data_IF_732781870727
#
_entry.id   IF_732781870727
#
_cell.length_a   1.000
_cell.length_b   1.000
_cell.length_c   1.000
_cell.angle_alpha   90.00
_cell.angle_beta   90.00
_cell.angle_gamma   90.00
#
_symmetry.space_group_name_H-M   'P 1'
#
loop_
_entity.id
_entity.type
_entity.pdbx_description
1 polymer ?
#
# COMPACT_ATOMS: atom_id res chain seq x y z
N UNK A 1 -12.57 -3.76 6.40
CA UNK A 1 -11.02 -4.14 6.80
C UNK A 1 -10.87 -5.42 6.09
N UNK A 2 -11.03 -6.54 6.34
CA UNK A 2 -10.51 -7.71 5.62
C UNK A 2 -10.66 -7.79 4.13
N UNK A 3 -11.53 -6.95 3.51
CA UNK A 3 -11.27 -6.51 2.29
C UNK A 3 -10.33 -6.33 1.76
N UNK A 4 -9.68 -5.24 2.30
CA UNK A 4 -8.69 -4.14 2.05
C UNK A 4 -7.43 -5.08 2.36
N UNK A 5 -7.90 -5.53 3.43
CA UNK A 5 -5.80 -6.43 4.01
C UNK A 5 -5.94 -7.66 2.46
N UNK A 6 -7.13 -8.33 1.95
CA UNK A 6 -6.89 -9.26 1.30
C UNK A 6 -6.75 -9.30 -0.09
N UNK A 7 -7.14 -7.72 -0.17
CA UNK A 7 -6.71 -6.87 -1.53
C UNK A 7 -5.09 -6.40 -1.92
N UNK A 8 -4.59 -6.61 -0.44
CA UNK A 8 -3.18 -5.92 -0.59
C UNK A 8 -2.69 -7.10 -0.23
N UNK A 9 -2.52 -8.17 0.17
CA UNK A 9 -1.68 -9.24 0.13
C UNK A 9 -2.17 -9.65 -1.34
N UNK A 10 -2.78 -9.83 -2.04
CA UNK A 10 -3.17 -10.04 -3.20
C UNK A 10 -2.03 -9.23 -4.31
N UNK A 11 -1.47 -8.45 -4.20
CA UNK A 11 -0.70 -7.31 -4.68
C UNK A 11 0.97 -7.74 -4.28
N UNK A 12 0.98 -8.54 -2.93
CA UNK A 12 2.26 -9.18 -2.37
C UNK A 12 2.79 -8.09 -1.57
N UNK A 13 1.80 -7.37 -0.98
CA UNK A 13 2.08 -6.90 0.72
C UNK A 13 2.13 -7.59 1.81
N UNK A 14 2.77 -7.75 2.60
CA UNK A 14 2.47 -8.17 3.88
C UNK A 14 1.75 -7.10 4.71
N UNK A 15 0.65 -7.56 5.49
CA UNK A 15 -0.38 -6.78 5.74
C UNK A 15 -0.53 -7.49 7.11
N UNK A 16 -0.28 -6.53 8.07
CA UNK A 16 -0.99 -6.80 9.53
C UNK A 16 -2.07 -5.35 10.09
N UNK A 17 -2.68 -5.81 11.03
CA UNK A 17 -3.37 -4.61 11.46
C UNK A 17 -2.70 -3.84 12.22
N UNK A 18 -2.61 -2.35 12.32
CA UNK A 18 -1.99 -1.71 13.15
C UNK A 18 -2.81 -1.20 14.52
N UNK A 19 -4.24 -0.47 13.83
CA UNK A 19 -5.49 -0.17 14.35
C UNK A 19 -6.71 -0.33 14.13
N UNK A 20 -7.89 -0.08 14.60
CA UNK A 20 -8.96 -0.46 13.96
C UNK A 20 -9.20 0.16 12.72
N UNK A 21 -8.82 1.50 12.52
CA UNK A 21 -8.90 2.12 10.65
C UNK A 21 -7.46 1.93 10.08
N UNK A 22 -6.24 1.46 10.53
CA UNK A 22 -4.99 1.24 9.77
C UNK A 22 -4.66 0.23 9.66
N UNK A 23 -4.48 0.20 8.45
CA UNK A 23 -3.39 -1.29 8.26
C UNK A 23 -1.51 -0.74 7.42
N UNK A 24 -1.14 -1.90 8.37
CA UNK A 24 0.38 -1.67 8.15
C UNK A 24 0.89 -2.77 7.06
N UNK A 25 1.20 -2.54 5.77
CA UNK A 25 1.69 -2.57 4.45
C UNK A 25 3.18 -2.87 4.54
N UNK A 26 3.60 -4.09 4.16
CA UNK A 26 5.33 -4.40 4.07
C UNK A 26 5.58 -4.59 2.89
N UNK A 27 6.42 -3.79 1.96
CA UNK A 27 6.64 -3.67 0.68
C UNK A 27 7.75 -4.88 1.24
N UNK A 28 7.53 -6.12 -0.09
CA UNK A 28 8.68 -6.78 -0.61
C UNK A 28 9.34 -6.66 -1.57
N UNK A 29 10.92 -6.65 -1.69
CA UNK A 29 11.29 -6.34 -2.59
C UNK A 29 11.18 -8.04 -3.91
N UNK A 30 10.89 -8.66 -3.55
CA UNK A 30 10.76 -9.94 -4.54
C UNK A 30 9.39 -9.68 -5.32
N UNK A 31 8.42 -9.56 -4.32
CA UNK A 31 7.28 -9.43 -5.01
C UNK A 31 7.07 -7.82 -6.24
N UNK A 32 7.82 -6.67 -5.33
CA UNK A 32 7.31 -5.66 -6.11
C UNK A 32 8.75 -4.83 -6.76
N UNK A 33 9.59 -5.82 -7.22
CA UNK A 33 10.80 -5.19 -8.33
C UNK A 33 11.26 -4.43 -7.64
N UNK A 34 12.23 -4.72 -6.52
CA UNK A 34 12.71 -3.50 -5.72
C UNK A 34 11.86 -2.37 -5.28
N UNK A 35 11.08 -2.11 -5.44
CA UNK A 35 10.30 -0.84 -5.00
C UNK A 35 10.02 -0.73 -3.99
N UNK A 36 10.61 0.67 -3.55
CA UNK A 36 10.83 0.57 -1.97
C UNK A 36 9.15 1.42 -1.60
N UNK A 37 9.17 1.31 -0.19
CA UNK A 37 8.07 1.96 0.59
C UNK A 37 8.13 3.49 0.22
N UNK A 38 9.12 4.13 0.33
CA UNK A 38 9.39 5.23 -0.03
C UNK A 38 9.00 5.41 -1.56
N UNK A 39 9.42 4.96 -2.50
CA UNK A 39 8.59 5.19 -4.17
C UNK A 39 7.09 5.25 -3.72
N UNK A 40 6.69 4.13 -2.94
CA UNK A 40 5.53 3.96 -3.48
C UNK A 40 4.69 4.93 -2.68
N UNK A 41 5.12 5.58 -1.61
CA UNK A 41 4.31 6.73 -0.83
C UNK A 41 4.69 8.14 -1.99
N UNK A 42 5.59 8.34 -2.70
CA UNK A 42 5.69 9.26 -3.68
C UNK A 42 5.08 9.43 -4.50
N UNK A 43 4.93 8.05 -5.45
CA UNK A 43 4.06 7.65 -6.32
C UNK A 43 2.56 7.89 -6.16
N UNK A 44 2.59 7.34 -5.05
CA UNK A 44 1.23 7.25 -4.56
C UNK A 44 0.58 9.19 -4.26
N UNK A 45 1.22 9.70 -3.54
CA UNK A 45 1.04 11.33 -3.34
C UNK A 45 1.07 11.85 -4.87
N UNK A 46 1.61 11.78 -5.31
CA UNK A 46 1.63 12.23 -7.09
C UNK A 46 0.56 12.01 -7.42
N UNK A 47 -0.01 10.97 -7.47
CA UNK A 47 -1.55 10.73 -8.09
C UNK A 47 -2.81 10.95 -7.15
N UNK A 48 -2.24 11.34 -6.37
CA UNK A 48 -3.55 12.20 -5.26
C UNK A 48 -4.09 11.57 -4.12
N UNK A 49 -2.92 10.46 -3.91
CA UNK A 49 -3.65 9.02 -2.54
C UNK A 49 -2.22 9.31 -1.67
N UNK A 50 -2.99 9.61 -0.43
CA UNK A 50 -2.09 9.66 0.74
C UNK A 50 -1.92 8.38 1.52
N UNK A 51 -0.85 8.12 2.11
CA UNK A 51 -0.61 6.71 2.34
C UNK A 51 0.80 7.51 3.63
N UNK A 52 0.59 6.80 5.19
CA UNK A 52 1.97 7.17 5.64
C UNK A 52 2.88 6.45 5.22
N UNK A 53 4.05 7.40 5.23
CA UNK A 53 5.42 6.33 5.54
C UNK A 53 6.10 6.89 6.37
N UNK A 54 6.86 5.81 7.41
CA UNK A 54 7.73 6.13 8.08
C UNK A 54 9.41 5.81 7.86
N UNK A 55 10.23 7.07 8.66
CA UNK A 55 11.81 7.20 7.90
C UNK A 55 12.40 6.49 9.37
N UNK A 56 11.96 5.93 9.67
CA UNK A 56 12.38 4.98 11.06
C UNK A 56 13.00 3.84 10.33
N UNK A 57 13.85 3.32 10.64
CA UNK A 57 14.84 2.08 10.21
C UNK A 57 14.00 1.04 10.13
N UNK A 58 13.31 0.55 11.44
CA UNK A 58 12.63 -0.27 11.35
C UNK A 58 10.90 -0.62 10.78
N UNK A 59 10.66 0.90 10.35
CA UNK A 59 9.50 0.82 9.37
C UNK A 59 9.25 1.64 8.54
N UNK A 60 10.75 1.65 7.48
CA UNK A 60 11.07 2.31 6.47
C UNK A 60 10.50 1.54 5.21
N UNK A 61 10.42 0.22 5.39
CA UNK A 61 9.67 -1.02 4.30
C UNK A 61 8.14 -0.45 4.22
N UNK A 62 7.82 -0.36 5.40
CA UNK A 62 6.12 0.07 5.56
C UNK A 62 5.38 1.05 5.29
N UNK A 63 4.24 0.82 4.82
CA UNK A 63 2.94 1.89 4.88
C UNK A 63 1.67 1.92 5.80
N UNK A 64 1.48 3.11 6.03
CA UNK A 64 0.35 2.92 6.94
C UNK A 64 -0.39 3.44 6.11
N UNK A 65 -1.97 2.69 6.01
CA UNK A 65 -2.74 2.80 4.82
C UNK A 65 -4.24 2.88 5.66
N UNK A 66 -4.57 4.05 5.40
CA UNK A 66 -6.45 4.64 6.39
C UNK A 66 -6.94 3.78 5.95
N UNK A 67 -7.98 3.03 6.00
CA UNK A 67 -9.26 2.59 5.63
C UNK A 67 -10.20 3.21 5.60
N UNK A 68 -10.62 4.27 4.13
CA UNK A 68 -11.38 4.66 4.21
C UNK A 68 -12.97 4.68 3.61
N UNK A 69 -13.65 5.56 2.76
CA UNK A 69 -14.45 5.15 2.06
C UNK A 69 -14.22 4.08 0.89
N UNK A 70 -15.13 3.38 0.64
CA UNK A 70 -14.96 2.00 -0.56
C UNK A 70 -14.30 2.77 -1.88
N UNK A 71 -14.85 4.31 -2.07
CA UNK A 71 -14.55 5.39 -3.42
C UNK A 71 -12.59 5.33 -3.10
N UNK A 72 -12.12 5.56 -1.79
CA UNK A 72 -11.12 5.98 -1.16
C UNK A 72 -10.10 4.61 -1.57
N UNK A 73 -10.46 3.40 -0.83
CA UNK A 73 -9.95 2.17 -1.07
C UNK A 73 -9.58 1.87 -2.12
N UNK A 74 -10.48 1.62 -3.23
CA UNK A 74 -10.60 1.47 -4.78
C UNK A 74 -9.89 2.34 -5.70
N UNK A 75 -9.41 3.71 -5.08
CA UNK A 75 -8.54 4.40 -5.73
C UNK A 75 -6.91 4.14 -5.19
N UNK A 76 -6.97 3.53 -4.19
CA UNK A 76 -5.45 3.07 -3.58
C UNK A 76 -5.50 1.70 -4.53
N UNK A 77 -5.62 1.15 -4.38
CA UNK A 77 -5.87 -0.41 -4.75
C UNK A 77 -5.76 -0.26 -6.44
N UNK A 78 -6.10 0.53 -6.60
CA UNK A 78 -5.96 0.53 -8.63
C UNK A 78 -4.58 1.37 -8.75
N UNK A 79 -4.62 2.64 -7.94
CA UNK A 79 -2.86 2.90 -8.12
C UNK A 79 -2.21 1.83 -8.19
N UNK A 80 -1.54 1.29 -6.87
CA UNK A 80 -0.86 0.14 -6.69
C UNK A 80 -0.80 -1.18 -7.44
N UNK A 81 -2.28 -1.10 -8.04
CA UNK A 81 -1.91 -1.97 -9.01
C UNK A 81 -1.32 -1.49 -10.59
N UNK A 82 -1.97 -0.75 -10.79
CA UNK A 82 -1.29 -0.31 -11.83
C UNK A 82 0.43 0.32 -11.59
N UNK A 83 1.13 0.97 -10.47
CA UNK A 83 2.51 0.79 -10.25
C UNK A 83 2.76 -1.09 -9.80
N UNK A 84 1.95 -1.76 -10.07
CA UNK A 84 2.78 -2.91 -10.45
C UNK A 84 2.86 -3.75 -11.75
N UNK A 85 1.96 -2.75 -12.33
CA UNK A 85 2.04 -3.82 -13.66
C UNK A 85 0.86 -4.55 -13.66
N UNK A 86 0.14 -4.72 -13.27
CA UNK A 86 -0.72 -5.50 -12.48
C UNK A 86 -2.90 -5.24 -13.29
N UNK A 87 -2.46 -4.20 -13.55
CA UNK A 87 -3.52 -3.70 -13.92
C UNK A 87 -4.26 -4.65 -15.73
N UNK A 88 -4.36 -5.51 -15.28
CA UNK A 88 -4.75 -6.69 -16.21
C UNK A 88 -5.28 -6.24 -17.19
N UNK A 89 -5.66 -4.87 -16.62
CA UNK A 89 -7.28 -4.49 -17.76
C UNK A 89 -8.10 -5.83 -18.05
#
# INVERSE_FOLDING_TARGET
>A
RSRMQTSLEGLGFLVGASETNFLLATVSAIHHNQTTAKEFYHRLKSSGVFVRYFSDERLRDKLRITIGTPAENNQLLTALGSMLGQDLG
#
